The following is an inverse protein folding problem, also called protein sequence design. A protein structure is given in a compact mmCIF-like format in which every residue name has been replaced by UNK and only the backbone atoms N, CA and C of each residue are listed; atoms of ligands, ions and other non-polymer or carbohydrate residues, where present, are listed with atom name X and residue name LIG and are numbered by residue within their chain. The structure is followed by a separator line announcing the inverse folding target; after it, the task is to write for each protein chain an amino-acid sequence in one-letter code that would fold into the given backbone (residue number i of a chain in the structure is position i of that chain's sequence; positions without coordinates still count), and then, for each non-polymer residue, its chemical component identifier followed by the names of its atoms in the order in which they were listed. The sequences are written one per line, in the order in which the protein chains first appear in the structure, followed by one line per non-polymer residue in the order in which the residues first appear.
data_IF_697955008218
#
_entry.id   IF_697955008218
#
_cell.length_a   1.000
_cell.length_b   1.000
_cell.length_c   1.000
_cell.angle_alpha   90.00
_cell.angle_beta   90.00
_cell.angle_gamma   90.00
#
_symmetry.space_group_name_H-M   'P 1'
#
loop_
_entity.id
_entity.type
_entity.pdbx_description
1 polymer ?
#
# COMPACT_ATOMS: atom_id res chain seq x y z
N UNK A 1 67.26 -25.99 7.98
CA UNK A 1 66.79 -24.86 8.74
C UNK A 1 65.39 -24.74 7.85
N UNK A 2 65.14 -25.56 7.17
CA UNK A 2 63.78 -25.62 6.47
C UNK A 2 62.01 -25.34 7.42
N UNK A 3 62.27 -25.97 8.49
CA UNK A 3 61.33 -26.66 9.41
C UNK A 3 60.73 -25.92 10.55
N UNK A 4 61.84 -24.57 10.94
CA UNK A 4 61.09 -23.72 11.65
C UNK A 4 60.49 -22.54 11.14
N UNK A 5 60.11 -22.03 9.81
CA UNK A 5 60.01 -21.61 8.66
C UNK A 5 58.14 -21.42 8.47
N UNK A 6 57.88 -23.16 8.24
CA UNK A 6 57.18 -23.98 8.06
C UNK A 6 55.76 -23.70 9.26
N UNK A 7 56.78 -24.06 10.58
CA UNK A 7 55.92 -23.93 11.79
C UNK A 7 55.13 -22.41 11.98
N UNK A 8 56.23 -20.98 11.54
CA UNK A 8 56.01 -19.74 12.15
C UNK A 8 54.59 -19.67 10.59
N UNK A 9 54.37 -19.55 9.64
CA UNK A 9 53.41 -19.54 8.36
C UNK A 9 52.41 -20.50 9.19
N UNK A 10 52.40 -21.64 9.46
CA UNK A 10 50.96 -22.74 10.00
C UNK A 10 50.76 -21.88 11.63
N UNK A 11 51.24 -21.25 11.74
CA UNK A 11 50.79 -20.98 13.30
C UNK A 11 50.38 -19.19 12.97
N UNK A 12 50.85 -18.55 11.95
CA UNK A 12 50.19 -17.46 11.58
C UNK A 12 49.09 -17.36 10.98
N UNK A 13 48.55 -18.45 9.67
CA UNK A 13 47.67 -18.98 8.98
C UNK A 13 46.82 -19.31 10.03
N UNK A 14 46.63 -20.04 11.11
CA UNK A 14 45.72 -20.64 12.41
C UNK A 14 45.34 -19.42 12.85
N UNK A 15 46.28 -18.34 13.19
CA UNK A 15 45.63 -16.86 13.62
C UNK A 15 44.56 -16.34 13.09
N UNK A 16 44.87 -16.42 11.78
CA UNK A 16 44.31 -15.68 11.05
C UNK A 16 42.61 -16.13 10.22
N UNK A 17 42.94 -17.38 10.11
CA UNK A 17 41.19 -17.67 9.99
C UNK A 17 40.69 -18.01 11.46
N UNK A 18 40.86 -17.83 12.12
CA UNK A 18 40.23 -17.89 13.83
C UNK A 18 39.88 -16.65 14.23
N UNK A 19 40.64 -15.26 13.42
CA UNK A 19 40.28 -13.79 13.77
C UNK A 19 39.37 -13.82 12.55
N UNK A 20 39.62 -14.63 11.13
CA UNK A 20 38.46 -14.33 9.93
C UNK A 20 36.85 -14.73 10.45
N UNK A 21 36.89 -16.21 11.17
CA UNK A 21 35.80 -16.78 11.91
C UNK A 21 35.06 -15.55 12.92
N UNK A 22 35.84 -14.97 13.71
CA UNK A 22 35.22 -13.90 14.59
C UNK A 22 34.61 -12.60 13.91
N UNK A 23 35.51 -12.31 13.05
CA UNK A 23 34.55 -11.11 12.12
C UNK A 23 33.37 -11.56 11.37
N UNK A 24 33.22 -13.27 10.58
CA UNK A 24 32.06 -13.18 9.82
C UNK A 24 30.97 -13.55 11.58
N UNK A 25 31.42 -13.94 12.41
CA UNK A 25 30.61 -14.56 13.51
C UNK A 25 29.70 -12.68 13.77
N UNK A 26 30.46 -12.28 14.51
CA UNK A 26 30.04 -10.71 14.67
C UNK A 26 29.39 -10.35 13.84
N UNK A 27 29.21 -10.21 12.18
CA UNK A 27 29.02 -9.92 11.04
C UNK A 27 27.10 -10.23 10.95
N UNK A 28 27.46 -11.62 11.14
CA UNK A 28 26.37 -12.34 10.94
C UNK A 28 25.01 -11.97 12.43
N UNK A 29 25.94 -11.75 13.45
CA UNK A 29 24.99 -11.62 15.12
C UNK A 29 24.73 -10.12 14.57
N UNK A 30 25.28 -9.23 14.01
CA UNK A 30 24.87 -7.55 13.97
C UNK A 30 23.20 -7.66 12.76
N UNK A 31 23.90 -7.90 11.53
CA UNK A 31 22.99 -8.93 10.18
C UNK A 31 21.30 -9.39 11.40
N UNK A 32 21.74 -10.26 12.14
CA UNK A 32 20.23 -11.17 13.22
C UNK A 32 19.99 -9.72 13.79
N UNK A 33 20.61 -9.17 14.36
CA UNK A 33 19.41 -8.17 15.22
C UNK A 33 19.32 -7.09 14.31
N UNK A 34 19.75 -6.64 13.10
CA UNK A 34 19.30 -5.73 12.63
C UNK A 34 17.77 -6.31 11.95
N UNK A 35 17.90 -7.19 11.32
CA UNK A 35 16.37 -7.93 10.74
C UNK A 35 15.27 -8.28 11.91
N UNK A 36 15.91 -8.32 12.96
CA UNK A 36 15.12 -8.35 14.16
C UNK A 36 14.45 -7.07 14.40
N UNK A 37 15.21 -6.38 14.19
CA UNK A 37 14.83 -4.87 14.70
C UNK A 37 13.94 -4.28 13.83
N UNK A 38 14.28 -4.67 12.43
CA UNK A 38 13.29 -4.33 11.02
C UNK A 38 11.85 -5.07 10.80
N UNK A 39 12.02 -6.41 11.57
CA UNK A 39 10.75 -6.82 11.41
C UNK A 39 9.83 -6.48 12.49
N UNK A 40 10.43 -6.43 13.79
CA UNK A 40 9.68 -5.47 14.86
C UNK A 40 9.25 -4.16 13.87
N UNK A 41 9.49 -3.44 13.64
CA UNK A 41 9.21 -2.25 13.26
C UNK A 41 8.12 -2.34 11.72
N UNK A 42 8.95 -3.09 11.22
CA UNK A 42 7.25 -3.68 10.26
C UNK A 42 6.13 -4.09 10.70
N UNK A 43 6.26 -5.02 11.59
CA UNK A 43 5.08 -5.36 12.48
C UNK A 43 4.13 -4.47 13.38
N UNK A 44 4.95 -3.63 13.82
CA UNK A 44 4.07 -2.75 14.77
C UNK A 44 3.77 -1.63 14.06
N UNK A 45 4.40 -1.15 12.67
CA UNK A 45 3.90 0.03 12.26
C UNK A 45 1.95 0.01 11.77
N UNK A 46 1.70 0.99 11.84
CA UNK A 46 0.32 1.17 11.84
C UNK A 46 0.49 1.12 10.52
N UNK A 47 -0.66 0.15 9.43
CA UNK A 47 -0.24 0.56 8.10
C UNK A 47 -2.35 1.29 7.79
N UNK A 48 -2.64 2.17 8.61
CA UNK A 48 -3.64 2.48 8.15
C UNK A 48 -4.67 1.99 8.07
N UNK A 49 -5.33 0.66 8.12
CA UNK A 49 -6.02 -0.26 8.45
C UNK A 49 -5.83 -1.32 9.21
N UNK A 50 -7.18 -1.66 9.36
CA UNK A 50 -7.10 -2.74 10.50
C UNK A 50 -6.56 -3.91 9.61
N UNK A 51 -5.55 -4.95 9.85
CA UNK A 51 -5.24 -6.08 9.86
C UNK A 51 -5.81 -7.46 9.96
N UNK A 52 -6.15 -7.09 11.70
CA UNK A 52 -6.57 -8.28 12.43
C UNK A 52 -7.99 -8.51 12.02
N UNK A 53 -7.90 -10.07 11.80
CA UNK A 53 -9.19 -11.06 11.38
C UNK A 53 -9.72 -10.60 9.92
N UNK A 54 -9.12 -10.04 8.94
CA UNK A 54 -9.12 -10.29 7.66
C UNK A 54 -8.35 -11.46 6.93
N UNK A 55 -9.32 -12.00 6.15
CA UNK A 55 -8.87 -12.89 5.00
C UNK A 55 -8.71 -12.56 3.56
N UNK A 56 -7.75 -12.76 3.03
CA UNK A 56 -7.60 -11.77 1.33
C UNK A 56 -7.88 -13.18 0.31
N UNK A 57 -8.95 -13.57 -0.11
CA UNK A 57 -8.74 -14.60 -1.00
C UNK A 57 -8.99 -14.17 -2.74
N UNK A 58 -8.10 -15.19 -3.32
CA UNK A 58 -7.98 -14.44 -4.57
C UNK A 58 -9.26 -15.05 -5.45
N UNK A 59 -10.07 -14.66 -6.49
CA UNK A 59 -11.11 -15.36 -7.12
C UNK A 59 -10.64 -15.61 -8.13
N UNK A 60 -11.36 -16.89 -8.78
CA UNK A 60 -10.97 -17.16 -10.40
C UNK A 60 -12.18 -16.37 -11.16
N UNK A 61 -11.53 -15.53 -12.45
CA UNK A 61 -11.66 -15.02 -13.15
C UNK A 61 -13.28 -15.51 -13.50
N UNK A 62 -13.73 -15.03 -13.50
CA UNK A 62 -15.84 -14.76 -13.82
C UNK A 62 -16.83 -15.05 -12.49
N UNK A 63 -15.58 -15.42 -11.27
CA UNK A 63 -16.94 -14.77 -9.88
C UNK A 63 -16.79 -13.69 -9.87
N UNK A 64 -16.34 -12.42 -10.20
CA UNK A 64 -16.56 -11.08 -10.11
C UNK A 64 -17.77 -10.57 -10.82
N UNK A 65 -18.23 -11.01 -11.63
CA UNK A 65 -19.87 -11.23 -12.43
C UNK A 65 -20.82 -11.38 -11.31
N UNK A 66 -20.36 -12.38 -9.83
CA UNK A 66 -21.82 -12.99 -9.61
C UNK A 66 -21.34 -12.55 -7.95
N UNK A 67 -20.34 -11.25 -7.67
CA UNK A 67 -19.24 -11.01 -6.57
C UNK A 67 -20.54 -10.53 -5.25
N UNK A 68 -21.85 -10.06 -5.85
CA UNK A 68 -23.08 -9.31 -4.62
C UNK A 68 -23.43 -10.64 -3.91
N UNK A 69 -23.72 -11.78 -5.34
CA UNK A 69 -24.11 -13.54 -4.97
C UNK A 69 -23.25 -13.93 -3.57
N UNK A 70 -22.04 -13.64 -4.15
CA UNK A 70 -21.22 -14.42 -3.19
C UNK A 70 -21.33 -13.92 -1.96
N UNK A 71 -21.17 -12.56 -1.79
CA UNK A 71 -20.89 -12.11 -0.54
C UNK A 71 -22.43 -12.07 0.09
N UNK A 72 -23.71 -12.37 -0.81
CA UNK A 72 -24.79 -12.76 -0.03
C UNK A 72 -24.89 -14.07 1.01
N UNK A 73 -23.57 -15.08 0.34
CA UNK A 73 -24.13 -16.34 0.84
C UNK A 73 -22.71 -16.33 2.03
N UNK A 74 -22.21 -15.41 1.50
CA UNK A 74 -20.77 -15.50 3.09
C UNK A 74 -21.40 -15.21 4.42
N UNK A 75 -21.57 -14.06 3.82
CA UNK A 75 -22.51 -13.29 5.16
C UNK A 75 -23.07 -14.12 6.28
N UNK A 76 -23.81 -14.93 5.27
CA UNK A 76 -24.79 -15.93 6.37
C UNK A 76 -24.17 -16.84 6.95
N UNK A 77 -22.84 -17.06 7.07
CA UNK A 77 -22.03 -17.79 7.96
C UNK A 77 -21.65 -17.01 9.22
N UNK A 78 -21.88 -17.20 10.71
CA UNK A 78 -22.06 -16.39 11.86
C UNK A 78 -20.49 -15.94 12.21
N UNK A 79 -19.44 -16.29 11.62
CA UNK A 79 -17.92 -15.91 11.45
C UNK A 79 -17.65 -15.04 10.59
N UNK A 80 -18.38 -14.59 9.78
CA UNK A 80 -18.31 -13.49 8.98
C UNK A 80 -18.73 -12.24 8.85
N UNK A 81 -18.02 -11.51 9.25
CA UNK A 81 -19.01 -9.86 9.52
C UNK A 81 -19.41 -9.09 8.32
N UNK A 82 -18.76 -9.32 7.40
CA UNK A 82 -18.56 -8.66 5.97
C UNK A 82 -17.57 -9.06 4.61
N UNK A 83 -17.57 -9.00 3.48
CA UNK A 83 -16.96 -9.30 2.72
C UNK A 83 -17.07 -7.88 1.32
N UNK A 84 -15.80 -7.46 1.38
CA UNK A 84 -15.76 -6.70 -0.21
C UNK A 84 -14.99 -6.94 -0.76
N UNK A 85 -14.62 -6.58 -1.97
CA UNK A 85 -13.79 -6.81 -2.95
C UNK A 85 -12.99 -5.59 -3.71
N UNK A 86 -11.90 -5.94 -4.08
CA UNK A 86 -11.15 -5.50 -4.91
C UNK A 86 -10.72 -6.00 -6.44
N UNK A 87 -10.08 -5.25 -7.02
CA UNK A 87 -9.89 -5.59 -8.39
C UNK A 87 -8.32 -6.71 -8.28
N UNK A 88 -7.48 -5.66 -7.70
CA UNK A 88 -5.65 -6.48 -7.00
C UNK A 88 -5.70 -6.50 -5.46
N UNK A 89 -4.45 -7.22 -5.34
CA UNK A 89 -3.45 -7.49 -4.05
C UNK A 89 -3.35 -5.70 -3.51
N UNK A 90 -4.63 -5.99 -2.68
CA UNK A 90 -4.03 -3.88 -1.92
C UNK A 90 -3.23 -3.76 -1.28
N UNK A 91 -2.58 -4.61 -1.08
CA UNK A 91 -1.05 -4.62 0.06
C UNK A 91 0.36 -4.99 -1.51
N UNK A 92 0.29 -5.31 -2.26
CA UNK A 92 0.98 -5.77 -2.95
C UNK A 92 1.42 -4.66 -3.93
N UNK A 93 2.53 -4.28 -4.51
CA UNK A 93 3.20 -3.27 -5.34
C UNK A 93 3.66 -3.74 -6.47
N UNK A 94 3.64 -5.02 -7.14
CA UNK A 94 4.44 -5.52 -8.13
C UNK A 94 3.49 -5.62 -8.94
N UNK A 95 3.66 -4.84 -10.28
CA UNK A 95 2.90 -4.97 -11.22
C UNK A 95 1.68 -3.71 -11.48
N UNK A 96 0.96 -2.83 -10.61
CA UNK A 96 0.10 -2.27 -10.50
C UNK A 96 0.31 -0.57 -11.54
N UNK A 97 -0.39 -1.01 -12.53
CA UNK A 97 -0.13 0.31 -13.52
C UNK A 97 -0.59 1.17 -12.26
N UNK A 98 0.45 2.91 -12.76
CA UNK A 98 -0.28 3.83 -12.71
C UNK A 98 -0.92 4.18 -13.93
N UNK A 99 -1.97 4.71 -13.46
CA UNK A 99 -3.17 5.78 -14.47
C UNK A 99 -2.52 7.56 -14.10
N UNK A 100 -2.41 7.81 -15.28
CA UNK A 100 -2.05 9.02 -15.61
C UNK A 100 -3.58 10.12 -15.86
N UNK A 101 -3.57 11.25 -15.42
CA UNK A 101 -4.60 11.66 -15.39
C UNK A 101 -4.43 13.31 -15.77
N UNK A 102 -5.43 14.38 -15.71
CA UNK A 102 -5.31 15.89 -15.50
C UNK A 102 -6.54 16.28 -14.42
N UNK A 103 -5.66 16.84 -13.80
CA UNK A 103 -6.42 17.90 -12.58
C UNK A 103 -5.97 19.30 -12.78
N UNK A 104 -6.66 20.39 -13.03
CA UNK A 104 -6.12 21.36 -13.22
C UNK A 104 -4.94 21.79 -14.53
N UNK A 105 -5.34 20.81 -15.45
CA UNK A 105 -4.09 21.16 -16.46
C UNK A 105 -3.23 20.65 -16.38
N UNK A 106 -2.77 19.81 -15.16
CA UNK A 106 -1.56 19.64 -14.70
C UNK A 106 -1.88 18.04 -14.83
N UNK A 107 -0.87 17.33 -15.40
CA UNK A 107 -0.65 15.86 -15.67
C UNK A 107 -0.13 15.01 -14.60
N UNK A 108 -0.75 14.56 -13.60
CA UNK A 108 -0.22 13.55 -12.80
C UNK A 108 -0.34 11.99 -12.42
N UNK A 109 0.35 11.27 -12.08
CA UNK A 109 0.26 9.99 -12.34
C UNK A 109 0.17 9.05 -10.64
N UNK A 110 -1.01 8.35 -10.75
CA UNK A 110 -1.39 7.63 -9.46
C UNK A 110 -1.49 6.49 -9.56
N UNK A 111 -1.43 5.46 -8.39
CA UNK A 111 -1.78 4.13 -8.75
C UNK A 111 -3.61 4.32 -8.24
N UNK A 112 -4.45 3.20 -8.61
CA UNK A 112 -5.50 3.33 -8.56
C UNK A 112 -5.87 1.81 -7.95
N UNK A 113 -6.90 1.30 -7.37
CA UNK A 113 -7.54 0.14 -7.23
C UNK A 113 -8.71 0.22 -7.19
N UNK A 114 -9.95 -0.47 -7.88
CA UNK A 114 -11.07 -0.92 -8.41
C UNK A 114 -11.36 -1.36 -6.97
N UNK A 115 -12.54 -0.98 -5.84
CA UNK A 115 -13.33 -1.83 -5.03
C UNK A 115 -14.04 -1.33 -4.94
N UNK A 116 -15.45 -2.63 -4.39
CA UNK A 116 -16.64 -2.26 -3.58
C UNK A 116 -16.93 -1.30 -2.53
N UNK A 117 -18.14 -0.52 -2.76
CA UNK A 117 -18.53 0.49 -1.71
C UNK A 117 -18.21 0.66 -0.35
N UNK A 118 -17.90 -0.93 0.36
CA UNK A 118 -17.87 -0.91 1.45
C UNK A 118 -16.61 -1.60 1.96
N UNK A 119 -15.58 -1.45 0.60
CA UNK A 119 -14.29 -1.65 1.10
C UNK A 119 -13.58 -0.77 2.14
N UNK A 120 -13.84 0.75 2.70
CA UNK A 120 -13.64 1.22 3.70
C UNK A 120 -13.93 0.94 4.80
N UNK A 121 -15.02 0.65 5.28
CA UNK A 121 -15.31 -0.31 5.95
C UNK A 121 -14.94 -1.27 6.40
N UNK A 122 -14.68 -2.18 5.74
CA UNK A 122 -14.43 -3.44 5.99
C UNK A 122 -12.87 -3.67 6.42
N UNK A 123 -11.99 -2.55 5.78
CA UNK A 123 -10.95 -2.41 6.45
C UNK A 123 -10.78 -1.61 7.32
N UNK A 124 -11.38 -1.11 7.89
CA UNK A 124 -11.78 -0.01 8.92
C UNK A 124 -10.49 1.10 8.75
N UNK A 125 -10.68 1.69 7.70
CA UNK A 125 -10.15 3.10 6.79
C UNK A 125 -10.68 4.16 7.46
N UNK A 126 -10.21 4.66 7.96
CA UNK A 126 -11.29 6.13 8.57
C UNK A 126 -11.10 7.16 7.05
N UNK A 127 -12.67 7.81 6.94
CA UNK A 127 -12.65 8.57 5.99
C UNK A 127 -12.28 10.26 7.13
N UNK A 128 -11.43 11.15 6.89
CA UNK A 128 -10.93 12.46 7.25
C UNK A 128 -11.76 13.57 6.76
N UNK A 129 -11.96 13.55 5.91
CA UNK A 129 -12.60 14.52 5.03
C UNK A 129 -13.40 14.13 4.41
N UNK A 130 -14.62 14.64 3.79
CA UNK A 130 -15.74 14.12 2.37
C UNK A 130 -16.90 13.50 2.90
N UNK A 131 -16.72 12.30 2.52
CA UNK A 131 -17.43 11.09 2.53
C UNK A 131 -17.25 9.72 2.15
N UNK A 132 -17.80 8.73 2.64
CA UNK A 132 -17.43 7.23 2.38
C UNK A 132 -18.33 6.90 0.70
N UNK A 133 -17.81 5.83 0.39
CA UNK A 133 -18.74 5.63 -1.06
C UNK A 133 -20.02 5.31 -0.41
N UNK A 134 -21.11 5.15 -1.26
CA UNK A 134 -22.45 4.80 -1.14
C UNK A 134 -22.85 3.65 -2.40
N UNK A 135 -23.99 2.82 -2.20
CA UNK A 135 -24.29 1.33 -2.91
C UNK A 135 -24.29 2.67 -4.13
N UNK A 136 -24.07 2.23 -5.08
CA UNK A 136 -24.28 2.99 -6.63
C UNK A 136 -23.22 3.85 -6.92
N UNK A 137 -21.97 4.15 -6.26
CA UNK A 137 -20.85 4.83 -6.28
C UNK A 137 -20.20 3.81 -7.34
N UNK A 138 -20.27 2.51 -7.60
CA UNK A 138 -19.27 1.17 -8.06
C UNK A 138 -19.75 1.70 -9.43
N UNK A 139 -20.68 1.89 -9.91
CA UNK A 139 -21.17 1.75 -11.60
C UNK A 139 -20.65 3.28 -11.95
N UNK A 140 -20.25 3.65 -12.76
CA UNK A 140 -19.43 4.94 -13.54
C UNK A 140 -20.88 5.55 -14.28
N UNK A 141 -21.64 5.83 -14.01
CA UNK A 141 -23.31 6.16 -14.31
C UNK A 141 -22.81 7.68 -15.82
N UNK A 142 -22.94 7.06 -16.90
CA UNK A 142 -22.59 8.29 -17.67
C UNK A 142 -21.10 9.11 -17.83
N UNK A 143 -20.34 8.15 -17.46
CA UNK A 143 -18.85 8.81 -17.56
C UNK A 143 -18.60 9.58 -16.16
N UNK A 144 -18.99 9.67 -15.27
CA UNK A 144 -18.61 9.74 -13.85
C UNK A 144 -18.57 8.28 -13.29
N UNK A 145 -17.21 8.98 -12.64
CA UNK A 145 -16.53 7.45 -11.33
C UNK A 145 -16.34 8.65 -10.28
N UNK A 146 -16.34 7.76 -8.88
CA UNK A 146 -16.17 8.09 -7.68
C UNK A 146 -14.86 7.24 -7.06
N UNK A 147 -13.99 8.41 -6.61
CA UNK A 147 -12.85 8.08 -5.81
C UNK A 147 -12.93 8.27 -4.59
N UNK A 148 -11.96 7.68 -3.27
CA UNK A 148 -11.46 8.41 -2.44
C UNK A 148 -10.21 8.38 -2.28
N UNK A 149 -9.12 9.40 -2.11
CA UNK A 149 -7.75 9.45 -1.97
C UNK A 149 -7.03 9.38 -1.14
N UNK A 150 -5.74 8.80 -0.80
CA UNK A 150 -5.22 8.44 0.27
C UNK A 150 -5.05 10.71 0.76
N UNK A 151 -4.33 10.51 1.87
CA UNK A 151 -4.18 12.08 2.12
C UNK A 151 -2.58 12.70 1.76
N UNK A 152 -1.58 11.66 1.25
CA UNK A 152 -0.33 11.96 0.36
C UNK A 152 -1.03 12.70 -0.80
N UNK A 153 -1.79 11.82 -1.93
CA UNK A 153 -2.17 12.28 -2.89
C UNK A 153 -3.08 13.55 -2.68
N UNK A 154 -4.02 13.59 -1.61
CA UNK A 154 -4.66 14.63 -1.56
C UNK A 154 -3.74 16.21 -1.00
N UNK A 155 -3.01 15.54 -0.25
CA UNK A 155 -1.68 16.95 -0.40
C UNK A 155 -0.95 17.15 -2.07
N UNK A 156 -1.01 16.06 -2.96
CA UNK A 156 -0.16 16.52 -3.90
C UNK A 156 -1.26 17.52 -4.58
N UNK A 157 -2.72 17.31 -4.73
CA UNK A 157 -3.53 17.74 -5.55
C UNK A 157 -4.07 19.34 -5.03
N UNK A 158 -3.86 19.70 -3.78
CA UNK A 158 -3.77 20.68 -2.87
C UNK A 158 -2.79 21.44 -3.27
N UNK A 159 -1.77 20.99 -3.18
CA UNK A 159 -0.35 22.16 -4.02
C UNK A 159 -0.50 22.44 -5.68
N UNK A 160 -1.09 21.36 -6.10
CA UNK A 160 -1.56 22.00 -7.83
C UNK A 160 -2.37 22.96 -7.52
N UNK A 161 -3.45 22.68 -6.27
CA UNK A 161 -4.64 23.77 -6.65
C UNK A 161 -4.36 25.05 -6.39
N UNK A 162 -2.83 25.15 -5.48
CA UNK A 162 -2.36 26.22 -4.71
C UNK A 162 -1.77 26.88 -5.70
N UNK A 163 -0.99 26.37 -6.97
CA UNK A 163 -0.34 26.70 -7.89
C UNK A 163 0.79 26.40 -7.24
N UNK A 164 1.46 25.84 -6.57
CA UNK A 164 2.29 25.52 -5.75
C UNK A 164 3.21 24.41 -5.76
N UNK A 165 2.85 23.68 -7.15
CA UNK A 165 3.43 22.02 -7.19
C UNK A 165 5.01 22.19 -6.89
N UNK A 166 5.09 20.64 -5.70
CA UNK A 166 6.07 20.32 -5.62
C UNK A 166 7.05 20.92 -4.41
N UNK A 167 6.18 22.19 -3.74
CA UNK A 167 6.27 22.71 -2.04
C UNK A 167 5.14 21.70 -1.63
N UNK A 168 5.87 21.88 -0.17
CA UNK A 168 5.10 21.18 0.77
C UNK A 168 4.48 22.14 1.42
N UNK A 169 3.41 22.20 0.85
CA UNK A 169 2.54 22.93 1.04
C UNK A 169 1.41 22.83 2.51
N UNK A 170 1.47 23.85 3.47
CA UNK A 170 0.28 23.50 4.55
C UNK A 170 -0.74 23.79 4.02
N UNK A 171 -1.49 23.48 2.56
CA UNK A 171 -2.69 23.98 2.30
C UNK A 171 -3.60 23.15 3.13
N UNK A 172 -4.91 23.22 2.95
CA UNK A 172 -5.57 22.86 3.81
C UNK A 172 -5.95 20.86 3.12
N UNK A 173 -5.84 20.04 2.93
CA UNK A 173 -5.79 18.88 1.86
C UNK A 173 -7.40 18.33 1.99
N UNK A 174 -8.07 18.71 3.04
CA UNK A 174 -9.35 18.00 3.05
C UNK A 174 -10.56 19.07 2.64
N UNK A 175 -10.30 20.25 1.78
CA UNK A 175 -10.77 21.12 0.91
C UNK A 175 -11.26 20.14 -0.40
N UNK A 176 -10.25 19.55 -0.86
CA UNK A 176 -10.55 18.65 -2.47
C UNK A 176 -11.38 17.86 -2.52
N UNK A 177 -12.01 17.38 -1.11
CA UNK A 177 -13.20 16.30 -1.27
C UNK A 177 -14.11 17.36 -1.99
N UNK A 178 -14.93 16.61 -3.03
CA UNK A 178 -15.83 17.54 -4.04
C UNK A 178 -15.45 17.91 -5.22
N UNK A 179 -14.26 17.72 -5.19
CA UNK A 179 -13.52 18.11 -6.45
C UNK A 179 -13.43 17.17 -7.53
N UNK A 180 -12.96 17.56 -8.74
CA UNK A 180 -13.27 16.54 -9.77
C UNK A 180 -11.68 16.47 -10.84
N UNK A 181 -11.38 15.53 -11.11
CA UNK A 181 -10.46 15.36 -12.47
C UNK A 181 -10.96 14.51 -13.43
N UNK A 182 -10.53 15.00 -14.79
CA UNK A 182 -10.14 14.29 -15.79
C UNK A 182 -9.56 13.05 -15.92
N UNK A 183 -9.69 11.49 -16.07
CA UNK A 183 -9.23 10.39 -16.60
C UNK A 183 -9.51 10.10 -17.99
N UNK A 184 -8.80 9.92 -18.96
CA UNK A 184 -8.93 9.74 -20.29
C UNK A 184 -10.51 9.58 -20.93
N UNK A 185 -11.36 9.52 -20.28
CA UNK A 185 -12.72 9.87 -21.25
C UNK A 185 -13.66 9.89 -19.88
N UNK A 186 -13.52 10.04 -18.26
CA UNK A 186 -14.12 9.64 -17.35
C UNK A 186 -13.76 10.72 -16.48
N UNK A 187 -14.56 11.77 -15.92
CA UNK A 187 -14.77 12.49 -14.93
C UNK A 187 -14.85 11.93 -13.58
N UNK A 188 -13.99 12.13 -12.88
CA UNK A 188 -13.48 11.47 -11.62
C UNK A 188 -13.79 12.41 -10.42
N UNK A 189 -14.77 11.37 -9.41
CA UNK A 189 -15.10 12.75 -8.54
C UNK A 189 -14.54 12.16 -7.44
N UNK A 190 -13.85 13.41 -6.53
CA UNK A 190 -13.09 12.91 -4.77
C UNK A 190 -14.54 13.09 -3.74
N UNK A 191 -14.84 11.90 -3.48
CA UNK A 191 -15.78 11.61 -2.69
C UNK A 191 -15.01 11.51 -0.98
N UNK A 192 -13.71 11.95 -0.79
CA UNK A 192 -12.77 11.67 0.24
C UNK A 192 -11.49 11.76 0.19
N UNK A 193 -11.19 11.96 1.50
CA UNK A 193 -9.63 11.64 1.96
C UNK A 193 -9.30 10.80 2.92
#
# INVERSE_FOLDING_TARGET
NGSFAATGRAKMLRKALIGFQYVVSIVLIICAFVIQLQHRYVSRTDVGFDKEHILQVRLSPGTGAKSELFRQKLIRHAGIVDVAFAEDEFVRDEGKAHIAYYYQNERLTQYWIGVSHNFPAVMGIPIVAGRDFRPGDEMPVAGHAVCIVNETAAKELASVSAGKRGEKTSADYRKIAGDTFLDYRTTVRIAGV
#
